data_IF_471528395081
#
_entry.id   IF_471528395081
#
_cell.length_a   1.000
_cell.length_b   1.000
_cell.length_c   1.000
_cell.angle_alpha   90.00
_cell.angle_beta   90.00
_cell.angle_gamma   90.00
#
_symmetry.space_group_name_H-M   'P 1'
#
loop_
_entity.id
_entity.type
_entity.pdbx_description
1 polymer ?
#
# COMPACT_ATOMS: atom_id res chain seq x y z
N UNK A 1 -26.58 0.57 12.37
CA UNK A 1 -26.12 1.17 10.77
C UNK A 1 -25.47 0.83 10.26
N UNK A 2 -25.82 -0.31 9.16
CA UNK A 2 -25.51 -0.87 8.10
C UNK A 2 -24.65 -0.09 6.86
N UNK A 3 -23.12 0.72 7.31
CA UNK A 3 -22.24 1.30 6.37
C UNK A 3 -21.59 -0.04 5.19
N UNK A 4 -22.61 0.62 3.73
CA UNK A 4 -21.44 -0.61 2.87
C UNK A 4 -20.02 -0.45 2.37
N UNK A 5 -19.05 -1.19 3.30
CA UNK A 5 -17.93 -0.60 3.73
C UNK A 5 -17.53 -1.11 1.95
N UNK A 6 -17.60 -2.29 1.17
CA UNK A 6 -17.62 -2.36 -0.25
C UNK A 6 -17.42 -1.65 -1.28
N UNK A 7 -18.23 -0.40 -0.84
CA UNK A 7 -18.30 0.94 -2.02
C UNK A 7 -17.52 1.69 -1.46
N UNK A 8 -17.13 2.04 -0.08
CA UNK A 8 -16.47 2.54 0.37
C UNK A 8 -14.81 2.17 0.02
N UNK A 9 -14.44 1.22 -0.02
CA UNK A 9 -13.48 0.27 -0.04
C UNK A 9 -13.17 0.50 -2.48
N UNK A 10 -14.07 0.13 -2.80
CA UNK A 10 -14.33 0.48 -4.49
C UNK A 10 -13.97 2.20 -4.63
N UNK A 11 -14.77 3.30 -3.83
CA UNK A 11 -14.53 4.36 -4.17
C UNK A 11 -12.93 4.70 -4.09
N UNK A 12 -12.44 3.97 -3.12
CA UNK A 12 -11.44 5.02 -2.62
C UNK A 12 -9.98 4.08 -3.52
N UNK A 13 -10.51 3.19 -4.20
CA UNK A 13 -9.49 2.21 -4.93
C UNK A 13 -9.74 3.04 -6.18
N UNK A 14 -10.89 3.58 -7.19
CA UNK A 14 -11.48 4.07 -8.27
C UNK A 14 -9.96 5.48 -8.05
N UNK A 15 -10.31 6.18 -6.97
CA UNK A 15 -9.71 7.41 -7.16
C UNK A 15 -8.14 7.32 -7.12
N UNK A 16 -7.74 6.11 -6.49
CA UNK A 16 -6.23 5.89 -6.71
C UNK A 16 -5.74 5.39 -7.91
N UNK A 17 -6.66 4.72 -8.30
CA UNK A 17 -6.07 3.80 -10.01
C UNK A 17 -6.31 4.91 -10.84
N UNK A 18 -7.05 6.13 -10.99
CA UNK A 18 -7.59 6.88 -11.96
C UNK A 18 -6.55 8.18 -11.60
N UNK A 19 -5.79 8.71 -10.81
CA UNK A 19 -4.76 9.11 -10.26
C UNK A 19 -3.39 8.46 -10.65
N UNK A 20 -2.73 7.13 -10.65
CA UNK A 20 -1.86 5.89 -10.99
C UNK A 20 -2.24 6.13 -12.84
N UNK A 21 -2.96 5.60 -13.15
CA UNK A 21 -3.43 6.16 -15.08
C UNK A 21 -2.79 7.35 -15.60
N UNK A 22 -2.96 8.37 -14.93
CA UNK A 22 -3.18 9.67 -15.44
C UNK A 22 -1.35 10.30 -15.33
N UNK A 23 -1.14 9.49 -13.99
CA UNK A 23 0.33 9.37 -14.40
C UNK A 23 1.47 9.16 -15.11
N UNK A 24 0.29 7.73 -15.33
CA UNK A 24 0.86 7.10 -16.27
C UNK A 24 1.18 7.25 -17.52
N UNK A 25 -0.16 8.12 -18.09
CA UNK A 25 0.14 8.70 -19.32
C UNK A 25 0.58 10.09 -19.94
N UNK A 26 0.80 10.71 -18.43
CA UNK A 26 1.88 12.14 -18.68
C UNK A 26 3.39 11.22 -18.80
N UNK A 27 3.80 10.51 -18.16
CA UNK A 27 5.50 9.56 -18.08
C UNK A 27 5.24 9.17 -19.76
N UNK A 28 3.92 8.73 -20.37
CA UNK A 28 4.47 8.05 -21.60
C UNK A 28 4.64 9.21 -22.97
N UNK A 29 4.06 10.56 -22.35
CA UNK A 29 4.33 11.50 -23.11
C UNK A 29 5.39 12.24 -22.99
N UNK A 30 5.95 12.20 -21.86
CA UNK A 30 7.31 12.97 -21.36
C UNK A 30 8.07 11.85 -22.66
N UNK A 31 8.24 10.41 -21.89
CA UNK A 31 9.51 9.97 -22.76
C UNK A 31 9.47 9.55 -24.09
N UNK A 32 8.06 9.88 -25.26
CA UNK A 32 8.37 9.71 -26.39
C UNK A 32 7.92 8.86 -26.91
N UNK A 33 8.54 7.76 -26.25
CA UNK A 33 8.28 6.18 -27.11
C UNK A 33 8.49 5.53 -25.94
N UNK A 34 7.31 4.20 -26.31
CA UNK A 34 7.05 3.74 -25.53
C UNK A 34 8.48 1.85 -25.42
N UNK A 35 9.44 2.22 -24.53
CA UNK A 35 10.59 0.81 -24.74
C UNK A 35 10.55 0.23 -23.77
N UNK A 36 9.54 -1.22 -23.62
CA UNK A 36 9.65 -2.43 -22.45
C UNK A 36 10.76 -2.33 -22.19
N UNK A 37 12.10 -2.00 -22.44
CA UNK A 37 13.09 -2.11 -21.30
C UNK A 37 13.10 -1.53 -20.33
N UNK A 38 12.11 0.03 -20.73
CA UNK A 38 12.54 1.24 -19.41
C UNK A 38 11.78 0.55 -18.07
N UNK A 39 10.29 -0.36 -18.66
CA UNK A 39 9.58 -1.09 -17.77
C UNK A 39 9.65 -2.54 -17.19
N UNK A 40 11.26 -3.11 -17.14
CA UNK A 40 11.68 -4.15 -16.53
C UNK A 40 11.52 -3.96 -14.95
N UNK A 41 11.86 -5.05 -14.27
CA UNK A 41 11.57 -5.50 -12.96
C UNK A 41 12.23 -4.31 -11.48
N UNK A 42 13.11 -4.07 -12.70
CA UNK A 42 14.10 -3.40 -11.81
C UNK A 42 13.22 -1.52 -11.34
N UNK A 43 12.30 -1.65 -12.56
CA UNK A 43 11.38 -0.35 -11.96
C UNK A 43 10.02 -0.86 -11.11
N UNK A 44 10.13 -1.65 -11.13
CA UNK A 44 9.13 -2.43 -9.85
C UNK A 44 9.58 -2.01 -8.80
N UNK A 45 10.56 -2.63 -8.21
CA UNK A 45 11.74 -2.04 -7.04
C UNK A 45 11.99 -1.23 -6.73
N UNK A 46 12.18 -0.40 -7.65
CA UNK A 46 12.58 1.32 -7.83
C UNK A 46 11.24 1.83 -6.86
N UNK A 47 9.69 1.84 -7.65
CA UNK A 47 8.43 2.00 -6.31
C UNK A 47 8.48 1.62 -5.52
N UNK A 48 9.10 -0.10 -5.42
CA UNK A 48 8.80 -0.62 -3.58
C UNK A 48 9.75 0.02 -2.59
N UNK A 49 11.01 0.50 -3.35
CA UNK A 49 11.80 1.09 -2.38
C UNK A 49 11.39 2.54 -1.78
N UNK A 50 10.54 3.34 -2.80
CA UNK A 50 10.50 4.87 -2.42
C UNK A 50 9.15 4.60 -1.28
N UNK A 51 8.20 3.71 -1.64
CA UNK A 51 7.05 3.66 -0.94
C UNK A 51 7.80 2.80 0.49
N UNK A 52 8.65 2.01 0.71
CA UNK A 52 9.12 1.73 1.80
C UNK A 52 10.15 2.52 2.56
N UNK A 53 10.91 3.40 1.84
CA UNK A 53 11.47 4.35 2.67
C UNK A 53 10.48 5.38 2.92
N UNK A 54 9.49 5.77 2.71
CA UNK A 54 8.50 6.68 3.23
C UNK A 54 7.88 6.04 4.32
N UNK A 55 7.89 5.12 4.23
CA UNK A 55 7.17 3.92 5.53
C UNK A 55 5.55 3.35 4.79
N UNK A 56 5.58 1.70 4.85
CA UNK A 56 3.98 1.58 4.55
C UNK A 56 2.72 1.82 5.22
N UNK A 57 2.95 2.60 6.22
CA UNK A 57 1.97 3.24 7.44
C UNK A 57 1.60 4.95 6.87
N UNK A 58 2.30 5.47 5.64
CA UNK A 58 2.09 7.18 6.18
C UNK A 58 2.27 7.51 4.44
N UNK A 59 0.71 7.86 4.23
CA UNK A 59 0.53 8.66 2.76
C UNK A 59 1.63 9.93 2.52
N UNK A 60 1.86 10.80 3.44
CA UNK A 60 2.46 11.83 3.58
C UNK A 60 4.72 11.10 3.53
N UNK A 61 4.59 10.33 4.01
CA UNK A 61 5.82 9.48 4.38
C UNK A 61 6.43 9.56 3.37
N UNK A 62 5.31 8.55 2.25
CA UNK A 62 5.86 7.69 1.06
C UNK A 62 6.02 8.62 0.42
N UNK A 63 4.86 10.20 -0.05
CA UNK A 63 5.50 10.79 -0.80
C UNK A 63 6.91 11.61 -0.78
N UNK A 64 7.68 11.83 0.60
CA UNK A 64 8.34 12.63 0.61
C UNK A 64 9.74 11.19 0.43
N UNK A 65 9.57 10.49 0.60
CA UNK A 65 10.57 9.30 0.15
C UNK A 65 10.14 8.77 -0.96
N UNK A 66 9.54 8.99 -1.96
CA UNK A 66 9.27 9.19 -3.50
C UNK A 66 9.97 10.29 -3.70
N UNK A 67 9.85 10.97 -3.35
CA UNK A 67 10.57 12.63 -3.56
C UNK A 67 12.39 12.57 -3.47
N UNK A 68 12.62 12.06 -2.40
CA UNK A 68 13.70 11.92 -2.11
C UNK A 68 14.54 11.28 -2.90
N UNK A 69 14.08 9.55 -3.12
CA UNK A 69 14.85 8.96 -4.08
C UNK A 69 14.16 9.05 -5.66
N UNK A 70 13.96 10.01 -5.89
CA UNK A 70 13.87 10.47 -7.03
C UNK A 70 14.88 11.56 -7.70
N UNK A 71 15.34 12.49 -6.90
CA UNK A 71 16.09 13.31 -6.87
C UNK A 71 17.74 12.51 -6.72
N UNK A 72 17.80 11.58 -5.86
CA UNK A 72 19.09 10.85 -5.04
C UNK A 72 19.72 10.17 -6.28
N UNK A 73 18.90 9.43 -7.28
CA UNK A 73 19.58 8.70 -8.56
C UNK A 73 19.58 9.22 -9.75
N UNK A 74 19.15 10.60 -9.72
CA UNK A 74 19.41 11.27 -10.95
C UNK A 74 20.74 12.49 -10.29
N UNK A 75 20.96 12.58 -9.13
CA UNK A 75 22.19 12.83 -9.19
C UNK A 75 23.31 11.80 -9.01
N UNK A 76 23.36 11.03 -8.84
CA UNK A 76 24.32 9.89 -9.39
C UNK A 76 23.98 8.88 -10.55
N UNK A 77 23.65 9.90 -11.84
CA UNK A 77 23.12 9.59 -12.97
C UNK A 77 24.38 8.97 -13.93
N UNK A 78 25.91 9.49 -13.46
CA UNK A 78 27.09 9.06 -14.09
C UNK A 78 27.21 7.41 -13.66
N UNK A 79 26.63 6.75 -12.59
CA UNK A 79 27.07 5.26 -12.25
C UNK A 79 25.95 4.27 -13.04
N UNK A 80 25.44 4.73 -13.81
CA UNK A 80 24.70 3.54 -14.22
C UNK A 80 24.45 2.05 -13.94
N UNK A 81 25.95 1.69 -13.92
CA UNK A 81 25.79 0.15 -14.32
C UNK A 81 25.59 -0.51 -12.54
N UNK A 82 25.97 0.25 -11.75
CA UNK A 82 25.86 -0.04 -10.01
C UNK A 82 24.38 0.23 -9.83
N UNK A 83 23.81 0.54 -10.43
CA UNK A 83 22.00 1.09 -9.93
C UNK A 83 21.14 -0.57 -10.01
N UNK A 84 21.31 -2.28 -10.34
CA UNK A 84 21.04 -2.74 -10.36
C UNK A 84 21.45 -3.56 -8.54
N UNK A 85 22.61 -3.09 -8.19
CA UNK A 85 23.26 -3.51 -7.10
C UNK A 85 22.78 -2.71 -6.27
N UNK A 86 22.82 -1.60 -5.87
CA UNK A 86 22.48 -0.65 -4.94
C UNK A 86 21.14 -0.63 -4.92
N UNK A 87 20.01 -1.16 -5.69
CA UNK A 87 18.93 -0.70 -5.25
C UNK A 87 18.56 -2.26 -4.65
N UNK A 88 18.86 -3.17 -4.96
CA UNK A 88 18.95 -4.23 -4.03
C UNK A 88 19.87 -4.41 -3.12
N UNK A 89 20.80 -4.02 -3.01
CA UNK A 89 21.68 -3.97 -1.34
C UNK A 89 20.51 -2.60 -1.21
N UNK A 90 20.15 -1.52 -1.21
CA UNK A 90 19.37 -0.67 -0.53
C UNK A 90 18.59 -0.98 0.08
N UNK A 91 17.38 -1.61 -0.76
CA UNK A 91 16.45 -2.72 -0.37
C UNK A 91 16.62 -3.40 0.72
N UNK A 92 17.44 -3.91 1.28
CA UNK A 92 18.00 -4.59 2.20
C UNK A 92 18.19 -3.66 3.37
N UNK A 93 19.19 -2.81 2.93
CA UNK A 93 19.31 -1.92 3.90
C UNK A 93 17.80 -1.01 4.69
N UNK A 94 17.35 -0.96 4.11
CA UNK A 94 16.07 -0.32 4.27
C UNK A 94 15.06 -1.11 5.21
N UNK A 95 15.05 -2.43 4.48
CA UNK A 95 14.33 -3.42 5.60
C UNK A 95 14.82 -3.90 7.08
N UNK A 96 16.30 -3.65 7.38
CA UNK A 96 16.93 -3.58 8.58
C UNK A 96 16.83 -2.77 9.26
N UNK A 97 17.02 -1.19 8.61
CA UNK A 97 17.57 0.38 9.28
C UNK A 97 15.63 0.50 10.04
N UNK A 98 14.62 -0.17 9.34
CA UNK A 98 13.50 0.54 10.51
C UNK A 98 12.28 -0.18 9.14
N UNK A 99 11.24 -0.74 8.55
CA UNK A 99 10.51 -0.98 7.61
C UNK A 99 9.32 0.20 7.78
N UNK A 100 9.19 1.19 9.35
CA UNK A 100 8.30 1.96 9.39
C UNK A 100 8.67 3.33 8.61
N UNK A 101 9.57 3.16 7.83
CA UNK A 101 10.11 4.90 7.27
C UNK A 101 10.76 5.77 8.16
N UNK A 102 11.15 7.18 6.77
CA UNK A 102 11.71 7.77 7.44
C UNK A 102 10.68 8.87 8.65
N UNK A 103 9.50 8.37 8.32
CA UNK A 103 9.05 9.64 9.31
C UNK A 103 8.27 8.51 10.57
N UNK A 104 8.64 7.14 10.43
CA UNK A 104 7.37 6.66 11.85
C UNK A 104 7.70 7.21 13.30
N UNK A 105 8.97 8.16 13.06
CA UNK A 105 8.75 9.16 15.17
C UNK A 105 7.56 9.81 14.92
N UNK A 106 6.86 10.25 14.29
CA UNK A 106 5.72 11.07 14.32
C UNK A 106 4.18 10.77 13.87
N UNK A 107 4.25 9.58 14.11
CA UNK A 107 2.85 9.26 14.10
C UNK A 107 1.56 9.46 14.97
N UNK A 108 1.08 10.87 13.92
CA UNK A 108 -0.13 11.36 14.85
C UNK A 108 -1.88 10.23 14.91
N UNK A 109 -1.59 9.17 14.08
CA UNK A 109 -2.48 8.45 13.58
C UNK A 109 -2.23 6.79 14.03
N UNK A 110 -1.32 6.54 15.24
CA UNK A 110 -1.01 5.60 15.73
C UNK A 110 -2.13 4.86 16.90
N UNK A 111 -2.97 5.82 17.36
CA UNK A 111 -4.73 6.00 18.01
C UNK A 111 -5.75 5.10 16.74
N UNK A 112 -5.62 5.27 15.40
CA UNK A 112 -6.81 4.99 14.70
C UNK A 112 -6.56 3.50 14.27
N UNK A 113 -5.32 3.16 13.97
CA UNK A 113 -5.35 2.11 13.39
C UNK A 113 -5.16 0.97 14.41
N UNK A 114 -4.70 0.86 16.12
CA UNK A 114 -5.18 -0.16 16.72
C UNK A 114 -6.59 0.04 17.03
N UNK A 115 -7.47 0.67 16.43
CA UNK A 115 -9.28 1.09 16.59
C UNK A 115 -9.48 0.02 15.43
N UNK A 116 -9.26 0.12 14.39
CA UNK A 116 -9.29 -0.92 13.10
C UNK A 116 -9.34 -2.28 13.12
N UNK A 117 -7.89 -2.48 13.28
CA UNK A 117 -7.48 -3.93 13.41
C UNK A 117 -8.39 -4.78 14.66
N UNK A 118 -8.67 -4.22 15.82
CA UNK A 118 -9.94 -4.43 16.72
C UNK A 118 -11.11 -4.91 16.35
N UNK A 119 -11.87 -3.71 15.57
CA UNK A 119 -12.69 -4.31 14.84
C UNK A 119 -13.09 -5.00 13.95
N UNK A 120 -12.17 -5.95 12.83
CA UNK A 120 -12.15 -6.75 11.99
C UNK A 120 -12.36 -7.85 13.08
N UNK A 121 -11.67 -8.09 13.74
CA UNK A 121 -11.82 -9.46 14.64
C UNK A 121 -12.63 -9.49 15.72
N UNK A 122 -13.87 -8.54 15.48
CA UNK A 122 -15.28 -8.68 16.16
C UNK A 122 -16.40 -8.81 15.41
N UNK A 123 -16.03 -8.32 14.03
CA UNK A 123 -16.88 -9.12 13.04
C UNK A 123 -16.78 -10.41 12.69
N UNK A 124 -15.78 -11.19 13.02
CA UNK A 124 -15.34 -12.59 12.25
C UNK A 124 -15.80 -13.45 13.44
N UNK A 125 -15.73 -13.05 14.58
CA UNK A 125 -16.17 -13.70 15.82
C UNK A 125 -17.96 -13.76 15.92
N UNK A 126 -18.50 -12.74 15.46
CA UNK A 126 -19.95 -12.35 15.68
C UNK A 126 -20.94 -13.51 14.61
N UNK A 127 -20.13 -13.48 13.49
CA UNK A 127 -20.42 -14.60 12.22
C UNK A 127 -20.13 -16.25 12.28
N UNK A 128 -19.42 -16.37 13.57
CA UNK A 128 -19.15 -17.46 13.66
C UNK A 128 -20.29 -17.98 15.09
N UNK A 129 -20.34 -17.29 15.66
CA UNK A 129 -21.53 -17.62 16.68
C UNK A 129 -22.86 -17.69 16.67
N UNK A 130 -23.29 -16.95 15.27
CA UNK A 130 -24.34 -17.18 14.59
C UNK A 130 -24.58 -18.17 13.93
N UNK A 131 -23.70 -19.04 13.21
CA UNK A 131 -23.27 -20.04 12.45
C UNK A 131 -23.87 -21.15 13.10
N UNK A 132 -23.13 -21.18 14.48
CA UNK A 132 -23.22 -22.28 15.62
C UNK A 132 -24.58 -22.41 16.24
N UNK A 133 -25.85 -21.59 16.09
CA UNK A 133 -26.75 -21.33 16.04
C UNK A 133 -27.62 -21.95 15.09
N UNK A 134 -27.67 -23.23 14.54
CA UNK A 134 -28.52 -23.81 13.56
C UNK A 134 -29.36 -23.80 13.95
N UNK A 135 -30.90 -23.87 12.80
CA UNK A 135 -32.14 -22.99 13.28
C UNK A 135 -33.01 -24.32 14.19
N UNK A 136 -33.15 -23.45 15.37
CA UNK A 136 -33.74 -23.72 16.29
C UNK A 136 -35.12 -24.39 15.80
N UNK A 137 -35.42 -25.81 16.50
CA UNK A 137 -36.52 -26.58 15.84
C UNK A 137 -37.93 -25.67 16.34
N UNK A 138 -38.66 -25.57 15.26
CA UNK A 138 -39.88 -25.09 15.31
C UNK A 138 -40.46 -26.42 15.33
N UNK A 139 -41.20 -26.49 16.85
CA UNK A 139 -42.01 -27.51 17.75
C UNK A 139 -43.37 -27.65 16.44
N UNK A 140 -44.00 -29.07 16.01
CA UNK A 140 -44.89 -29.51 15.64
C UNK A 140 -45.41 -30.25 16.80
N UNK A 141 -45.93 -29.26 17.74
CA UNK A 141 -47.14 -29.98 18.87
C UNK A 141 -48.79 -29.16 18.45
N UNK A 142 -49.72 -29.54 18.00
CA UNK A 142 -51.53 -29.54 18.56
C UNK A 142 -51.99 -27.71 18.00
N UNK A 143 -52.40 -27.66 17.26
CA UNK A 143 -54.03 -27.78 17.13
C UNK A 143 -54.84 -27.74 15.71
#
# INVERSE_FOLDING_TARGET
MGVNTTRYKVMAFVISSAMAGAAGVLFAHFDGYLNPHSFEFLKSVEILIMVILGGLGSIVGSVIGAIALTVLPEALRGFAEYRMIIYSLLLIILMITRPQGLLGGLDPFKGWRARRRAKSRTEEEEITAEDTRGPVQVDKEGT
#
